data_IF_983321754408
#
_entry.id   IF_983321754408
#
_cell.length_a   1.000
_cell.length_b   1.000
_cell.length_c   1.000
_cell.angle_alpha   90.00
_cell.angle_beta   90.00
_cell.angle_gamma   90.00
#
_symmetry.space_group_name_H-M   'P 1'
#
loop_
_entity.id
_entity.type
_entity.pdbx_description
1 polymer ?
#
# COMPACT_ATOMS: atom_id res chain seq x y z
N UNK A 1 16.22 62.72 -12.01
CA UNK A 1 15.62 63.39 -13.87
C UNK A 1 16.78 64.00 -14.18
N UNK A 2 17.07 63.80 -15.64
CA UNK A 2 16.36 62.91 -17.11
C UNK A 2 16.63 61.97 -17.46
N UNK A 3 15.81 60.61 -17.86
CA UNK A 3 15.17 60.46 -18.96
C UNK A 3 15.66 60.29 -20.59
N UNK A 4 15.89 58.92 -20.69
CA UNK A 4 15.62 58.31 -22.06
C UNK A 4 16.88 58.08 -23.10
N UNK A 5 17.08 57.27 -23.96
CA UNK A 5 16.40 56.33 -24.96
C UNK A 5 17.50 55.15 -25.36
N UNK A 6 16.57 54.03 -25.46
CA UNK A 6 16.93 52.95 -26.90
C UNK A 6 17.76 51.97 -26.95
N UNK A 7 17.61 50.98 -27.25
CA UNK A 7 16.85 49.65 -28.17
C UNK A 7 17.37 48.79 -27.65
N UNK A 8 16.23 47.66 -27.13
CA UNK A 8 16.97 46.29 -28.22
C UNK A 8 15.43 45.09 -27.70
N UNK A 9 15.12 44.85 -29.19
CA UNK A 9 14.57 44.06 -29.45
C UNK A 9 13.62 43.26 -29.11
N UNK A 10 12.19 43.29 -29.15
CA UNK A 10 11.08 41.97 -29.27
C UNK A 10 11.54 40.62 -29.68
N UNK A 11 11.97 39.41 -28.69
CA UNK A 11 11.37 38.60 -29.28
C UNK A 11 9.93 37.90 -28.35
N UNK A 12 9.18 37.88 -28.97
CA UNK A 12 7.86 36.94 -28.50
C UNK A 12 8.44 35.77 -28.93
N UNK A 13 8.59 34.92 -27.61
CA UNK A 13 8.19 33.63 -27.15
C UNK A 13 6.98 33.56 -27.24
N UNK A 14 6.82 33.37 -27.88
CA UNK A 14 5.15 32.53 -27.65
C UNK A 14 5.16 30.86 -26.93
N UNK A 15 5.16 31.04 -25.77
CA UNK A 15 4.85 30.26 -24.26
C UNK A 15 3.65 29.58 -24.85
N UNK A 16 3.87 28.48 -25.56
CA UNK A 16 2.92 27.64 -25.33
C UNK A 16 3.00 27.05 -23.89
N UNK A 17 1.91 27.98 -22.85
CA UNK A 17 1.33 26.86 -21.68
C UNK A 17 0.93 26.33 -22.82
N UNK A 18 1.55 24.40 -22.32
CA UNK A 18 0.34 23.33 -22.08
C UNK A 18 -0.29 23.57 -20.82
N UNK A 19 -2.01 24.01 -20.91
CA UNK A 19 -2.52 24.40 -19.88
C UNK A 19 -3.20 22.40 -19.87
N UNK A 20 -2.11 21.58 -19.22
CA UNK A 20 -2.32 20.50 -18.30
C UNK A 20 -3.34 20.77 -17.81
N UNK A 21 -4.73 20.53 -18.32
CA UNK A 21 -5.53 20.23 -17.28
C UNK A 21 -5.71 19.66 -16.13
N UNK A 22 -5.88 19.72 -15.39
CA UNK A 22 -5.58 18.79 -13.92
C UNK A 22 -6.84 17.84 -14.44
N UNK A 23 -6.22 16.60 -14.34
CA UNK A 23 -7.33 15.02 -14.09
C UNK A 23 -8.41 15.82 -14.07
N UNK A 24 -9.94 15.82 -14.48
CA UNK A 24 -10.96 15.50 -14.36
C UNK A 24 -11.21 14.67 -13.12
N UNK A 25 -11.77 14.57 -12.17
CA UNK A 25 -12.33 13.81 -10.98
C UNK A 25 -13.36 12.96 -11.91
N UNK A 26 -13.54 11.71 -12.57
CA UNK A 26 -14.64 10.83 -13.01
C UNK A 26 -15.23 10.39 -11.83
N UNK A 27 -16.21 10.09 -12.13
CA UNK A 27 -16.89 9.42 -11.16
C UNK A 27 -17.72 7.90 -12.11
N UNK A 28 -17.82 7.24 -11.86
CA UNK A 28 -18.27 5.94 -12.75
C UNK A 28 -20.16 6.15 -12.86
N UNK A 29 -20.94 6.17 -13.59
CA UNK A 29 -22.38 6.16 -13.92
C UNK A 29 -22.83 4.91 -13.23
N UNK A 30 -23.45 4.54 -11.95
CA UNK A 30 -23.88 4.27 -11.20
C UNK A 30 -23.76 2.72 -11.11
N UNK A 31 -23.17 2.17 -10.21
CA UNK A 31 -24.26 0.61 -10.38
C UNK A 31 -24.07 -0.01 -8.92
N UNK A 32 -24.66 -0.41 -8.44
CA UNK A 32 -25.11 -1.40 -7.40
C UNK A 32 -24.59 -1.52 -6.19
N UNK A 33 -25.13 0.07 -5.19
CA UNK A 33 -24.92 0.39 -3.68
C UNK A 33 -23.21 0.35 -3.34
N UNK A 34 -22.48 0.97 -1.87
CA UNK A 34 -21.21 1.60 -1.97
C UNK A 34 -20.45 0.13 -1.20
N UNK A 35 -19.42 0.06 -1.93
CA UNK A 35 -18.56 -0.66 -1.16
C UNK A 35 -18.80 -0.90 0.23
N UNK A 36 -18.90 0.21 1.22
CA UNK A 36 -19.54 0.10 2.27
C UNK A 36 -20.88 -0.90 3.21
N UNK A 37 -21.23 -0.79 1.76
CA UNK A 37 -22.74 -1.37 1.70
C UNK A 37 -21.91 -3.07 2.18
N UNK A 38 -21.20 -3.57 1.86
CA UNK A 38 -20.66 -4.91 1.71
C UNK A 38 -20.45 -5.30 3.30
N UNK A 39 -19.90 -4.71 3.87
CA UNK A 39 -18.73 -4.62 5.26
C UNK A 39 -20.06 -5.32 6.18
N UNK A 40 -20.04 -6.90 6.79
CA UNK A 40 -20.40 -7.17 8.10
C UNK A 40 -19.73 -7.03 9.55
N UNK A 41 -20.61 -7.05 10.17
CA UNK A 41 -19.72 -6.73 11.74
C UNK A 41 -18.60 -7.61 11.57
N UNK A 42 -17.38 -7.11 12.33
CA UNK A 42 -16.05 -7.29 12.21
C UNK A 42 -16.30 -8.34 13.57
N UNK A 43 -15.38 -9.88 13.34
CA UNK A 43 -15.29 -10.85 14.88
C UNK A 43 -14.54 -10.19 15.44
N UNK A 44 -14.80 -9.72 17.08
CA UNK A 44 -13.90 -9.82 18.25
C UNK A 44 -12.76 -10.85 18.14
N UNK A 45 -11.95 -10.71 18.63
CA UNK A 45 -10.86 -11.64 18.58
C UNK A 45 -10.50 -12.58 17.18
N UNK A 46 -10.75 -12.08 15.77
CA UNK A 46 -9.82 -11.85 15.09
C UNK A 46 -9.30 -11.38 14.38
N UNK A 47 -8.57 -12.09 13.18
CA UNK A 47 -7.45 -11.33 13.23
C UNK A 47 -6.08 -11.98 13.44
N UNK A 48 -4.75 -10.86 13.53
CA UNK A 48 -3.93 -11.14 13.80
C UNK A 48 -2.99 -10.31 15.03
N UNK A 49 -2.69 -10.94 15.99
CA UNK A 49 -1.47 -9.33 16.85
C UNK A 49 -0.58 -10.86 17.13
N UNK A 50 0.31 -9.79 18.28
CA UNK A 50 1.37 -10.23 19.26
C UNK A 50 2.07 -9.60 20.01
N UNK A 51 1.68 -9.94 21.19
CA UNK A 51 1.62 -9.13 21.92
C UNK A 51 3.10 -7.88 22.53
N UNK A 52 4.73 -8.66 21.82
CA UNK A 52 5.73 -7.74 22.15
C UNK A 52 5.99 -7.34 21.04
N UNK A 53 4.60 -7.33 19.98
CA UNK A 53 5.11 -6.73 18.23
C UNK A 53 4.26 -5.88 18.22
N UNK A 54 4.67 -4.56 17.33
CA UNK A 54 4.05 -3.80 16.53
C UNK A 54 3.48 -5.15 15.32
N UNK A 55 2.33 -5.47 15.20
CA UNK A 55 1.79 -6.15 13.86
C UNK A 55 1.38 -5.05 12.89
N UNK A 56 1.52 -5.03 11.52
CA UNK A 56 0.79 -4.15 10.20
C UNK A 56 0.86 -4.74 9.36
N UNK A 57 0.02 -4.31 8.31
CA UNK A 57 -0.35 -4.39 6.95
C UNK A 57 -0.08 -5.98 6.57
N UNK A 58 -1.59 -6.32 6.50
CA UNK A 58 -1.77 -7.69 6.28
C UNK A 58 -1.78 -8.04 4.65
N UNK A 59 -1.94 -9.09 4.39
CA UNK A 59 -1.83 -10.13 2.81
C UNK A 59 -2.46 -11.41 2.99
N UNK A 60 -3.55 -11.73 2.83
CA UNK A 60 -3.99 -13.25 3.09
C UNK A 60 -4.25 -14.45 1.60
N UNK A 61 -4.14 -15.25 1.57
CA UNK A 61 -4.58 -16.60 0.63
C UNK A 61 -4.65 -17.33 1.77
N UNK A 62 -5.75 -18.47 0.24
CA UNK A 62 -5.97 -19.84 0.97
C UNK A 62 -5.16 -20.80 0.52
N UNK A 63 -4.24 -21.53 1.52
CA UNK A 63 -3.26 -22.50 0.74
C UNK A 63 -4.28 -23.89 0.16
N UNK A 64 -2.96 -24.55 -0.53
CA UNK A 64 -3.79 -25.83 -0.89
C UNK A 64 -4.04 -26.83 0.35
N UNK A 65 -2.99 -26.71 1.49
CA UNK A 65 -3.54 -27.15 2.99
C UNK A 65 -5.34 -27.03 3.32
N UNK A 66 -6.04 -26.11 2.58
CA UNK A 66 -7.46 -25.74 3.28
C UNK A 66 -7.24 -24.49 4.36
N UNK A 67 -5.89 -23.92 4.52
CA UNK A 67 -5.76 -23.19 5.56
C UNK A 67 -5.78 -21.64 4.86
N UNK A 68 -5.79 -20.74 5.75
CA UNK A 68 -5.95 -18.92 5.40
C UNK A 68 -4.21 -18.98 5.59
N UNK A 69 -3.54 -18.53 5.01
CA UNK A 69 -2.05 -17.75 5.67
C UNK A 69 -1.95 -16.42 5.67
N UNK A 70 -1.89 -15.54 6.56
CA UNK A 70 -1.20 -14.28 6.05
C UNK A 70 -0.45 -14.04 6.44
N UNK A 71 0.65 -13.27 5.67
CA UNK A 71 1.50 -12.29 5.49
C UNK A 71 1.53 -11.14 5.92
N UNK A 72 2.15 -10.82 7.16
CA UNK A 72 2.13 -9.16 7.75
C UNK A 72 3.35 -8.90 8.22
N UNK A 73 3.42 -7.66 8.51
CA UNK A 73 4.46 -6.73 9.11
C UNK A 73 4.90 -6.88 10.78
N UNK A 74 5.98 -7.44 11.23
CA UNK A 74 6.21 -7.06 12.49
C UNK A 74 7.21 -6.05 12.97
N UNK A 75 7.80 -5.66 14.08
CA UNK A 75 8.75 -5.15 14.63
C UNK A 75 8.39 -5.33 16.48
N UNK A 76 9.38 -5.20 17.53
CA UNK A 76 9.41 -5.52 18.34
C UNK A 76 8.98 -3.84 18.89
N UNK A 77 8.00 -3.68 20.00
CA UNK A 77 7.62 -2.81 20.61
C UNK A 77 8.58 -2.19 21.55
N UNK A 78 9.80 -2.33 22.05
CA UNK A 78 10.71 -1.68 22.34
C UNK A 78 11.58 -0.62 21.26
N UNK A 79 11.36 -0.94 20.37
CA UNK A 79 12.23 -0.19 19.37
C UNK A 79 11.28 1.18 19.05
N UNK A 80 10.17 1.34 19.29
CA UNK A 80 9.01 1.98 19.21
C UNK A 80 8.31 1.90 17.97
N UNK A 81 6.91 2.49 17.62
CA UNK A 81 6.45 2.50 16.31
C UNK A 81 7.11 3.22 14.91
N UNK A 82 8.08 3.95 15.28
CA UNK A 82 8.93 4.17 13.97
C UNK A 82 9.54 3.23 13.33
N UNK A 83 9.72 2.01 14.47
CA UNK A 83 10.79 1.24 13.89
C UNK A 83 10.62 0.06 12.42
N UNK A 84 8.84 0.98 12.06
CA UNK A 84 9.19 -0.02 11.14
C UNK A 84 9.48 0.15 9.91
N UNK A 85 10.20 1.38 9.45
CA UNK A 85 11.39 1.25 8.08
C UNK A 85 12.56 0.82 8.77
N UNK A 86 12.92 0.33 9.62
CA UNK A 86 14.07 -0.04 10.36
C UNK A 86 14.39 -1.39 10.85
N UNK A 87 13.15 -1.45 11.21
CA UNK A 87 13.02 -3.02 12.28
C UNK A 87 12.35 -3.96 11.29
N UNK A 88 11.99 -3.86 10.53
CA UNK A 88 10.04 -4.40 10.24
C UNK A 88 10.51 -5.90 9.74
N UNK A 89 9.79 -7.00 9.53
CA UNK A 89 10.38 -8.10 9.02
C UNK A 89 8.58 -8.70 8.78
N UNK A 90 8.48 -9.50 7.31
CA UNK A 90 7.53 -9.78 6.65
C UNK A 90 7.15 -11.11 7.66
N UNK A 91 6.61 -11.67 8.25
CA UNK A 91 6.16 -12.64 9.01
C UNK A 91 4.93 -13.52 8.72
N UNK A 92 4.70 -14.77 8.64
CA UNK A 92 3.45 -16.05 7.98
C UNK A 92 3.13 -15.89 9.36
N UNK A 93 1.64 -16.36 9.63
CA UNK A 93 0.73 -16.86 10.41
C UNK A 93 -0.24 -17.10 9.99
N UNK A 94 -0.88 -18.44 10.21
CA UNK A 94 -1.66 -19.49 9.68
C UNK A 94 -3.16 -19.14 10.65
N UNK A 95 -4.22 -19.87 10.32
CA UNK A 95 -5.73 -19.63 10.41
C UNK A 95 -6.42 -20.85 9.63
N UNK A 96 -7.35 -21.55 10.34
CA UNK A 96 -8.00 -22.48 9.85
C UNK A 96 -9.74 -21.82 9.53
N UNK A 97 -9.54 -20.53 9.62
CA UNK A 97 -10.74 -20.05 9.01
C UNK A 97 -10.29 -18.17 8.50
N UNK A 98 -10.77 -18.19 7.48
CA UNK A 98 -10.20 -16.75 7.15
C UNK A 98 -10.16 -15.55 8.07
N UNK A 99 -11.10 -15.95 9.26
CA UNK A 99 -11.42 -14.39 10.01
C UNK A 99 -10.39 -14.49 11.18
N UNK A 100 -9.65 -15.73 11.63
CA UNK A 100 -8.94 -16.32 11.95
C UNK A 100 -9.66 -16.76 13.35
N UNK A 101 -8.70 -17.10 14.61
CA UNK A 101 -7.47 -16.06 15.35
C UNK A 101 -6.16 -16.63 14.22
N UNK A 102 -5.39 -15.72 13.55
CA UNK A 102 -3.99 -16.06 13.22
C UNK A 102 -3.49 -16.60 14.04
N UNK A 103 -2.58 -17.62 14.00
CA UNK A 103 -0.89 -18.06 14.77
C UNK A 103 0.28 -17.75 13.89
N UNK A 104 1.02 -17.55 14.30
CA UNK A 104 2.71 -16.78 14.18
C UNK A 104 3.17 -18.20 13.68
N UNK A 105 3.69 -18.53 12.54
CA UNK A 105 3.98 -19.66 11.71
C UNK A 105 5.40 -19.41 11.79
N UNK A 106 6.02 -18.47 10.70
CA UNK A 106 7.50 -17.97 11.22
C UNK A 106 8.05 -16.68 10.47
N UNK A 107 9.03 -16.30 10.11
CA UNK A 107 9.48 -15.00 9.67
C UNK A 107 9.80 -15.16 8.06
N UNK A 108 9.01 -14.91 7.11
CA UNK A 108 8.90 -15.03 5.99
C UNK A 108 10.12 -14.45 5.07
N UNK A 109 10.03 -13.54 5.68
CA UNK A 109 11.48 -12.73 5.08
C UNK A 109 12.57 -11.91 5.91
N UNK A 110 13.18 -12.62 6.68
CA UNK A 110 14.15 -12.42 7.51
C UNK A 110 15.55 -11.56 7.04
N UNK A 111 16.04 -9.76 7.80
CA UNK A 111 17.21 -9.68 7.98
C UNK A 111 18.01 -10.65 6.93
N UNK A 112 18.35 -10.07 5.79
CA UNK A 112 19.53 -10.73 4.68
C UNK A 112 20.88 -10.50 4.54
N UNK A 113 21.41 -8.82 5.31
CA UNK A 113 22.94 -8.72 5.26
C UNK A 113 22.39 -7.29 4.09
N UNK A 114 23.69 -6.07 4.66
CA UNK A 114 23.27 -4.75 4.27
C UNK A 114 23.49 -4.55 2.86
N UNK A 115 24.23 -5.98 2.29
CA UNK A 115 25.34 -6.04 0.47
C UNK A 115 23.55 -6.06 0.11
N UNK A 116 22.28 -6.33 0.43
CA UNK A 116 20.86 -6.44 -0.37
C UNK A 116 20.07 -5.03 -0.59
N UNK A 117 19.39 -4.49 -1.33
CA UNK A 117 18.53 -3.69 -1.41
C UNK A 117 17.52 -3.45 -0.37
N UNK A 118 17.39 -4.76 0.25
CA UNK A 118 16.14 -5.05 1.12
C UNK A 118 16.85 -5.93 2.35
N UNK A 119 18.15 -6.02 2.67
CA UNK A 119 19.04 -6.28 3.48
C UNK A 119 18.77 -6.15 4.89
N UNK A 120 17.75 -5.29 5.49
CA UNK A 120 17.72 -4.77 6.92
C UNK A 120 16.17 -4.66 7.49
N UNK A 121 15.20 -4.72 6.67
CA UNK A 121 13.73 -4.52 6.31
C UNK A 121 13.20 -4.87 5.17
N UNK A 122 12.31 -5.69 5.31
CA UNK A 122 11.08 -6.18 4.57
C UNK A 122 9.68 -5.66 5.79
N UNK A 123 8.60 -5.15 4.15
CA UNK A 123 7.57 -4.57 5.18
C UNK A 123 6.29 -4.68 4.07
N UNK A 124 5.06 -4.28 3.88
CA UNK A 124 4.04 -4.03 2.74
C UNK A 124 3.93 -5.67 2.36
N UNK A 125 3.93 -6.63 3.09
CA UNK A 125 3.80 -7.76 1.92
C UNK A 125 2.01 -7.45 1.21
N UNK A 126 2.04 -8.44 -0.04
CA UNK A 126 1.43 -8.38 -0.84
C UNK A 126 1.51 -9.90 -1.56
N UNK A 127 0.70 -11.47 -1.26
CA UNK A 127 1.36 -12.07 -1.69
C UNK A 127 0.43 -12.49 -2.81
N UNK A 128 0.49 -13.43 -4.03
CA UNK A 128 -0.20 -13.82 -5.38
C UNK A 128 0.15 -15.13 -5.73
N UNK A 129 -0.69 -15.79 -6.26
CA UNK A 129 -0.30 -16.93 -6.97
C UNK A 129 -0.33 -16.70 -8.35
N UNK A 130 0.98 -17.57 -8.68
CA UNK A 130 0.66 -17.42 -10.66
C UNK A 130 1.88 -18.18 -11.03
N UNK A 131 0.93 -19.00 -12.23
CA UNK A 131 1.59 -20.40 -12.62
C UNK A 131 2.47 -20.87 -11.44
N UNK A 132 1.67 -22.36 -10.56
CA UNK A 132 2.19 -22.81 -9.93
C UNK A 132 3.40 -22.88 -9.07
N UNK A 133 3.50 -21.11 -8.70
CA UNK A 133 4.62 -20.44 -7.28
C UNK A 133 3.77 -19.04 -6.70
N UNK A 134 4.26 -19.30 -5.45
CA UNK A 134 3.82 -17.98 -4.69
C UNK A 134 5.01 -16.94 -4.75
N UNK A 135 4.36 -16.16 -4.94
CA UNK A 135 4.69 -14.42 -5.02
C UNK A 135 4.52 -14.17 -4.18
N UNK A 136 5.52 -12.93 -3.07
CA UNK A 136 5.34 -12.40 -2.10
C UNK A 136 5.96 -10.82 -2.36
N UNK A 137 4.98 -9.67 -3.18
CA UNK A 137 5.83 -8.49 -3.08
C UNK A 137 5.95 -7.34 -1.81
N UNK A 138 6.63 -7.12 -1.56
CA UNK A 138 7.34 -6.26 -0.76
C UNK A 138 7.79 -5.05 -0.81
N UNK A 139 8.21 -4.12 0.21
CA UNK A 139 8.93 -3.09 -0.11
C UNK A 139 10.05 -3.74 0.81
N UNK A 140 11.83 -3.23 0.31
CA UNK A 140 12.36 -3.37 1.75
C UNK A 140 13.51 -2.20 1.34
N UNK A 141 14.16 -2.23 2.69
CA UNK A 141 15.50 -1.12 2.72
C UNK A 141 16.13 -1.88 3.26
N UNK A 142 17.42 -1.18 2.88
CA UNK A 142 18.75 -1.16 3.81
C UNK A 142 19.08 -0.08 3.81
N UNK A 143 20.19 1.06 4.77
CA UNK A 143 20.66 2.13 5.19
C UNK A 143 22.38 1.80 6.23
N UNK A 144 22.12 2.58 6.01
CA UNK A 144 24.19 2.48 6.73
C UNK A 144 24.64 3.39 7.88
N UNK A 145 23.35 2.93 8.71
CA UNK A 145 23.40 3.40 10.23
C UNK A 145 23.55 2.46 10.83
N UNK A 146 23.62 2.32 12.14
CA UNK A 146 23.40 0.53 13.39
C UNK A 146 22.25 0.60 13.38
N UNK A 147 21.67 -0.52 13.04
CA UNK A 147 20.33 -1.53 13.57
C UNK A 147 19.35 -1.12 14.55
N UNK A 148 18.50 -0.21 15.03
CA UNK A 148 18.33 0.35 15.98
C UNK A 148 18.02 -1.02 17.39
N UNK A 149 18.39 -0.68 18.33
CA UNK A 149 17.72 -1.53 19.44
C UNK A 149 17.44 -0.94 20.43
N UNK A 150 16.51 -1.74 21.39
CA UNK A 150 15.40 -1.20 22.83
C UNK A 150 16.65 -0.35 23.22
N UNK A 151 16.01 1.23 23.71
CA UNK A 151 16.67 2.71 23.82
C UNK A 151 17.64 2.96 23.01
N UNK A 152 17.29 2.69 21.97
CA UNK A 152 18.19 3.46 20.94
C UNK A 152 17.88 4.93 20.73
N UNK A 153 18.62 5.89 21.20
CA UNK A 153 18.13 7.11 20.68
C UNK A 153 18.26 7.69 19.37
N UNK A 154 17.09 7.80 18.60
CA UNK A 154 16.77 8.33 17.32
C UNK A 154 17.61 9.49 16.81
N UNK A 155 18.63 9.66 16.04
CA UNK A 155 19.21 10.75 15.09
C UNK A 155 18.44 11.28 14.18
N UNK A 156 17.86 12.81 13.97
CA UNK A 156 16.85 13.43 12.92
C UNK A 156 16.74 12.74 12.52
N UNK A 157 17.54 12.37 11.11
CA UNK A 157 18.02 12.18 9.52
C UNK A 157 17.90 10.48 9.15
N UNK A 158 17.87 9.38 10.54
CA UNK A 158 17.74 8.21 10.31
C UNK A 158 16.34 7.53 9.55
N UNK A 159 15.02 8.15 10.19
CA UNK A 159 13.99 8.10 9.41
C UNK A 159 14.13 8.12 7.91
N UNK A 160 14.68 9.25 7.99
CA UNK A 160 14.64 9.82 6.05
C UNK A 160 15.58 8.77 5.67
N UNK A 161 16.64 8.60 6.05
CA UNK A 161 17.58 8.08 4.80
C UNK A 161 16.63 6.30 4.65
N UNK A 162 16.61 5.76 5.63
CA UNK A 162 15.65 4.70 5.55
C UNK A 162 14.57 4.36 4.95
N UNK A 163 13.89 5.42 5.01
CA UNK A 163 12.44 5.93 4.29
C UNK A 163 13.04 6.12 2.45
N UNK A 164 13.44 6.67 2.38
CA UNK A 164 14.37 7.25 0.75
C UNK A 164 14.80 5.74 0.35
N UNK A 165 15.29 5.08 0.90
CA UNK A 165 15.63 3.46 0.11
C UNK A 165 15.06 2.86 -0.29
N UNK A 166 13.69 2.78 0.44
CA UNK A 166 12.69 1.88 0.14
C UNK A 166 12.76 1.71 -1.48
N UNK A 167 12.88 0.72 -2.20
CA UNK A 167 11.83 -0.54 -3.18
C UNK A 167 11.18 -1.72 -2.87
N UNK A 168 10.67 -1.86 -4.07
CA UNK A 168 9.37 -2.57 -4.50
C UNK A 168 10.29 -4.00 -4.56
N UNK A 169 10.63 -5.34 -3.84
CA UNK A 169 11.03 -6.38 -4.06
C UNK A 169 9.67 -7.68 -4.66
N UNK A 170 10.11 -8.69 -4.59
CA UNK A 170 9.23 -9.94 -5.47
C UNK A 170 10.55 -10.96 -4.72
N UNK A 171 9.80 -11.72 -3.70
CA UNK A 171 10.56 -12.83 -3.12
C UNK A 171 9.45 -14.22 -4.31
N UNK A 172 9.55 -15.52 -3.92
CA UNK A 172 8.86 -16.61 -4.63
C UNK A 172 9.15 -17.97 -3.76
N UNK A 173 8.10 -18.40 -3.62
CA UNK A 173 8.71 -20.08 -3.42
C UNK A 173 7.43 -21.14 -3.70
N UNK A 174 7.94 -21.93 -3.89
CA UNK A 174 6.81 -23.17 -3.90
C UNK A 174 5.51 -23.66 -2.92
N UNK A 175 6.11 -22.74 -1.60
CA UNK A 175 5.25 -23.29 -0.57
C UNK A 175 5.01 -21.98 -0.09
N UNK A 176 3.94 -21.56 0.61
CA UNK A 176 3.19 -20.43 1.60
C UNK A 176 4.43 -20.63 2.73
N UNK A 177 4.71 -21.63 3.00
CA UNK A 177 6.33 -22.30 4.29
C UNK A 177 7.03 -21.41 3.93
N UNK A 178 7.96 -21.17 2.20
CA UNK A 178 8.72 -21.05 2.08
C UNK A 178 9.98 -22.61 1.61
N UNK A 179 11.03 -22.56 1.76
CA UNK A 179 11.86 -21.57 1.48
C UNK A 179 11.86 -20.49 0.62
N UNK A 180 11.62 -18.85 0.88
CA UNK A 180 11.60 -17.55 0.10
C UNK A 180 12.41 -17.27 -0.58
N UNK A 181 13.02 -17.43 -2.27
CA UNK A 181 14.10 -17.20 -2.69
C UNK A 181 13.97 -15.52 -2.89
N UNK A 182 14.99 -14.86 -2.76
CA UNK A 182 14.71 -13.29 -3.09
C UNK A 182 15.88 -12.67 -4.02
N UNK A 183 15.45 -11.64 -5.39
CA UNK A 183 15.81 -11.46 -6.31
C UNK A 183 17.00 -10.71 -5.40
N UNK A 184 18.78 -9.85 -5.99
CA UNK A 184 19.50 -9.22 -5.60
C UNK A 184 19.22 -7.90 -5.75
N UNK A 185 18.06 -7.78 -7.37
CA UNK A 185 17.37 -6.33 -6.95
C UNK A 185 16.34 -5.88 -7.35
N UNK A 186 15.67 -4.99 -6.85
CA UNK A 186 14.38 -4.69 -6.79
C UNK A 186 13.85 -5.11 -7.56
N UNK A 187 12.11 -4.82 -8.04
CA UNK A 187 11.34 -5.14 -9.77
C UNK A 187 11.01 -3.71 -10.18
N UNK A 188 11.48 -2.45 -9.79
CA UNK A 188 11.34 -0.98 -9.97
C UNK A 188 11.84 -0.47 -9.37
N UNK A 189 12.68 0.20 -10.13
CA UNK A 189 13.70 1.29 -9.46
C UNK A 189 12.71 2.91 -9.58
N UNK A 190 13.20 3.88 -8.90
CA UNK A 190 12.61 5.02 -9.02
C UNK A 190 13.25 5.86 -10.66
N UNK A 191 12.39 7.07 -10.94
CA UNK A 191 12.81 7.30 -11.93
C UNK A 191 13.38 9.15 -11.08
N UNK A 192 14.69 9.45 -11.22
CA UNK A 192 15.13 11.20 -11.05
C UNK A 192 14.43 11.80 -11.94
N UNK A 193 14.10 12.74 -11.48
CA UNK A 193 13.15 13.91 -11.99
C UNK A 193 12.05 13.74 -12.52
N UNK A 194 11.74 12.85 -12.40
CA UNK A 194 9.87 12.34 -12.58
C UNK A 194 8.99 12.51 -11.14
N UNK A 195 7.74 12.53 -11.08
CA UNK A 195 7.43 12.34 -9.78
C UNK A 195 7.10 10.96 -9.21
N UNK A 196 7.94 10.17 -9.67
CA UNK A 196 8.62 8.98 -8.53
C UNK A 196 10.03 8.94 -8.68
N UNK A 197 10.45 9.88 -7.77
CA UNK A 197 11.60 10.21 -7.88
C UNK A 197 12.52 9.20 -7.00
N UNK A 198 11.81 8.76 -6.05
CA UNK A 198 12.26 8.77 -4.53
C UNK A 198 12.77 7.51 -4.12
N UNK A 199 11.28 6.67 -4.62
CA UNK A 199 11.11 5.37 -3.58
C UNK A 199 10.29 4.59 -4.82
N UNK A 200 10.09 3.50 -4.73
CA UNK A 200 9.15 2.57 -4.74
C UNK A 200 8.84 1.86 -3.70
N UNK A 201 6.92 2.03 -3.32
CA UNK A 201 6.81 1.02 -2.26
C UNK A 201 4.96 1.05 -2.61
N UNK A 202 4.47 0.03 -1.03
CA UNK A 202 2.62 0.13 -0.89
C UNK A 202 2.91 -0.81 -2.48
N UNK A 203 3.51 -1.88 -2.59
CA UNK A 203 3.13 -2.82 -4.18
C UNK A 203 1.67 -3.43 -3.78
N UNK A 204 0.65 -3.18 -5.16
CA UNK A 204 -0.52 -3.79 -5.28
C UNK A 204 -0.51 -4.46 -6.87
N UNK A 205 -0.10 -5.49 -6.89
CA UNK A 205 -0.06 -6.48 -7.67
C UNK A 205 -1.15 -7.14 -7.87
N UNK A 206 -1.97 -7.59 -9.16
CA UNK A 206 -2.82 -7.99 -9.86
C UNK A 206 -2.77 -8.64 -11.19
N UNK A 207 -3.06 -10.03 -11.27
CA UNK A 207 -3.26 -10.50 -12.71
C UNK A 207 -4.73 -10.30 -13.04
N UNK A 208 -4.10 -9.72 -14.38
CA UNK A 208 -5.57 -9.29 -15.06
C UNK A 208 -5.29 -11.25 -15.87
N UNK A 209 -7.10 -12.05 -15.85
CA UNK A 209 -7.40 -12.67 -15.95
C UNK A 209 -7.48 -12.76 -17.65
N UNK A 210 -7.93 -11.80 -18.20
CA UNK A 210 -7.84 -11.87 -19.56
C UNK A 210 -6.45 -11.58 -20.62
N UNK A 211 -5.52 -10.86 -19.84
CA UNK A 211 -4.29 -10.36 -21.05
C UNK A 211 -3.04 -11.97 -20.22
N UNK A 212 -3.19 -11.97 -18.74
CA UNK A 212 -2.65 -13.37 -18.27
C UNK A 212 -1.29 -11.85 -17.38
N UNK A 213 -0.89 -10.82 -17.80
CA UNK A 213 0.04 -9.54 -17.26
C UNK A 213 -0.61 -9.30 -15.70
N UNK A 214 0.89 -8.51 -15.27
CA UNK A 214 0.42 -8.39 -14.14
C UNK A 214 0.49 -7.02 -14.11
N UNK A 215 -0.78 -5.94 -13.73
CA UNK A 215 -0.45 -5.01 -13.11
C UNK A 215 0.19 -4.43 -12.26
N UNK A 216 0.78 -3.74 -12.11
CA UNK A 216 1.26 -3.29 -10.20
C UNK A 216 0.82 -1.62 -10.22
N UNK A 217 0.35 -1.30 -8.94
CA UNK A 217 0.33 -0.48 -8.46
C UNK A 217 1.06 0.32 -7.50
N UNK A 218 1.68 1.05 -7.27
CA UNK A 218 2.71 1.22 -6.50
C UNK A 218 2.75 2.86 -5.81
N UNK A 219 2.89 3.10 -5.07
CA UNK A 219 3.34 4.39 -4.16
C UNK A 219 4.12 5.08 -4.50
N UNK A 220 5.11 6.32 -4.30
CA UNK A 220 6.01 7.48 -4.42
C UNK A 220 6.20 8.14 -4.11
N UNK A 221 7.12 9.26 -3.88
CA UNK A 221 7.00 10.56 -3.82
C UNK A 221 8.37 11.30 -4.84
N UNK A 222 7.91 12.59 -5.39
CA UNK A 222 9.38 13.07 -6.01
C UNK A 222 10.36 13.85 -5.01
N UNK A 223 10.05 14.16 -3.73
CA UNK A 223 11.37 14.72 -3.46
C UNK A 223 11.81 13.69 -2.01
N UNK A 224 10.41 13.38 -0.94
CA UNK A 224 11.26 13.46 0.68
C UNK A 224 9.65 12.02 1.39
N UNK A 225 9.87 12.18 2.34
CA UNK A 225 8.76 11.31 2.76
C UNK A 225 7.63 12.40 2.94
N UNK A 226 7.76 13.94 2.66
CA UNK A 226 6.57 14.99 2.94
C UNK A 226 5.54 14.57 1.65
N UNK A 227 3.93 15.03 1.97
CA UNK A 227 3.42 14.57 0.53
C UNK A 227 3.37 16.00 -0.17
N UNK A 228 3.30 15.70 -1.71
CA UNK A 228 2.35 14.80 -2.34
C UNK A 228 2.61 13.20 -2.11
N UNK A 229 2.21 12.51 -1.60
CA UNK A 229 2.54 10.71 -2.16
C UNK A 229 1.79 10.29 -2.98
N UNK A 230 2.11 9.64 -4.69
CA UNK A 230 1.36 9.73 -5.12
C UNK A 230 1.46 8.33 -5.80
N UNK A 231 0.63 7.98 -6.79
CA UNK A 231 0.53 6.46 -7.43
C UNK A 231 0.64 6.20 -8.73
N UNK A 232 1.28 5.33 -8.78
CA UNK A 232 1.77 5.03 -10.23
C UNK A 232 0.99 3.16 -10.59
N UNK A 233 1.21 3.18 -11.94
CA UNK A 233 1.24 1.53 -12.41
C UNK A 233 2.04 1.27 -13.30
N UNK A 234 2.68 0.41 -13.05
CA UNK A 234 3.56 -0.66 -14.04
C UNK A 234 2.61 -1.95 -14.53
N UNK A 235 3.32 -2.67 -15.69
CA UNK A 235 3.15 -4.14 -16.41
C UNK A 235 4.08 -4.84 -16.24
N UNK A 236 3.80 -5.95 -16.06
CA UNK A 236 5.13 -7.38 -16.42
C UNK A 236 3.79 -8.35 -16.96
N UNK A 237 4.93 -9.22 -17.81
CA UNK A 237 4.50 -10.82 -18.34
C UNK A 237 4.61 -11.53 -17.07
N UNK A 238 5.41 -11.62 -16.44
CA UNK A 238 5.94 -12.05 -15.02
C UNK A 238 5.90 -11.67 -13.65
N UNK A 239 5.99 -12.07 -12.72
CA UNK A 239 6.19 -11.82 -11.22
C UNK A 239 7.70 -11.23 -11.26
N UNK A 240 8.65 -11.79 -11.94
CA UNK A 240 10.21 -11.38 -11.85
C UNK A 240 10.61 -10.60 -12.44
N UNK A 241 9.80 -9.80 -14.03
CA UNK A 241 10.06 -10.07 -14.96
C UNK A 241 10.17 -7.92 -15.04
N UNK A 242 10.42 -7.39 -16.20
CA UNK A 242 10.55 -6.41 -16.32
C UNK A 242 9.30 -5.47 -16.12
N UNK A 243 9.21 -4.61 -15.15
CA UNK A 243 8.31 -3.90 -15.22
C UNK A 243 8.16 -2.87 -16.27
N UNK A 244 7.11 -2.31 -16.83
CA UNK A 244 7.22 -1.27 -17.57
C UNK A 244 6.05 -0.46 -17.27
N UNK A 245 6.31 0.94 -16.67
CA UNK A 245 5.14 1.91 -16.60
C UNK A 245 4.11 2.35 -17.57
N UNK A 246 2.90 2.38 -17.12
CA UNK A 246 2.09 2.87 -18.21
C UNK A 246 1.68 4.05 -18.23
N UNK A 247 2.11 4.88 -17.41
CA UNK A 247 1.96 6.42 -17.55
C UNK A 247 3.38 7.09 -17.04
N UNK A 248 3.48 8.04 -17.90
CA UNK A 248 4.50 9.28 -17.18
C UNK A 248 4.28 10.00 -15.80
N UNK A 249 2.81 10.50 -16.19
CA UNK A 249 1.61 11.26 -15.10
C UNK A 249 1.75 9.81 -13.85
N UNK A 250 1.44 10.42 -12.78
CA UNK A 250 0.79 9.74 -11.69
C UNK A 250 -0.81 9.47 -11.89
N UNK A 251 -1.58 8.18 -11.53
CA UNK A 251 -2.50 8.00 -12.18
C UNK A 251 -3.84 8.57 -11.13
N UNK A 252 -3.54 9.28 -10.05
CA UNK A 252 -4.22 10.34 -9.23
C UNK A 252 -3.60 11.69 -9.27
N UNK A 253 -4.42 12.74 -9.59
CA UNK A 253 -3.88 13.82 -8.52
C UNK A 253 -5.26 14.80 -7.99
N UNK A 254 -5.30 14.42 -6.41
CA UNK A 254 -6.10 14.64 -5.30
C UNK A 254 -5.42 16.23 -5.49
N UNK A 255 -4.47 16.20 -5.42
CA UNK A 255 -4.07 17.25 -4.90
C UNK A 255 -3.36 18.35 -6.05
N UNK A 256 -3.68 19.95 -4.94
CA UNK A 256 -4.07 21.11 -5.83
C UNK A 256 -2.61 21.74 -5.67
N UNK A 257 -2.29 23.14 -5.61
CA UNK A 257 -1.07 23.80 -5.27
C UNK A 257 -1.78 24.60 -4.02
N UNK A 258 -2.94 24.62 -3.60
CA UNK A 258 -3.11 25.11 -2.22
C UNK A 258 -3.81 24.05 -1.33
N UNK A 259 -3.67 22.23 -1.80
CA UNK A 259 -4.17 21.51 -0.64
C UNK A 259 -2.87 20.52 -1.65
N UNK A 260 -1.89 20.38 -1.02
CA UNK A 260 -1.45 19.03 -1.08
C UNK A 260 -1.34 18.17 -0.25
N UNK A 261 -2.29 18.39 0.89
CA UNK A 261 -2.80 17.54 1.58
C UNK A 261 -4.04 16.48 1.76
N UNK A 262 -4.28 16.41 0.00
CA UNK A 262 -5.32 15.63 -0.55
C UNK A 262 -4.72 14.05 -1.22
N UNK A 263 -3.86 13.44 -0.67
CA UNK A 263 -2.93 12.61 -1.13
C UNK A 263 -4.21 10.79 -0.89
N UNK A 264 -3.39 9.61 -1.45
CA UNK A 264 -4.06 8.79 -1.39
C UNK A 264 -3.02 7.85 -0.98
N UNK A 265 -3.49 6.69 -0.09
CA UNK A 265 -2.21 5.59 0.14
C UNK A 265 -2.67 4.34 0.04
N UNK A 266 -2.18 3.28 0.46
CA UNK A 266 -2.19 1.71 0.41
C UNK A 266 -3.13 1.27 -0.65
N UNK A 267 -3.15 0.94 -1.27
CA UNK A 267 -4.22 1.39 -3.30
C UNK A 267 -4.10 -0.73 -2.52
N UNK A 268 -5.19 -1.16 -2.99
CA UNK A 268 -5.79 -2.59 -2.83
C UNK A 268 -6.23 -2.83 -4.61
N UNK A 269 -5.71 -3.24 -5.49
CA UNK A 269 -6.33 -3.32 -7.11
C UNK A 269 -6.46 -4.53 -7.02
N UNK A 270 -7.89 -5.21 -7.33
CA UNK A 270 -8.37 -6.73 -8.07
C UNK A 270 -8.72 -6.77 -8.85
N UNK A 271 -8.80 -7.62 -9.91
CA UNK A 271 -9.90 -7.87 -10.98
C UNK A 271 -11.16 -8.57 -11.25
N UNK A 272 -12.04 -7.85 -11.16
CA UNK A 272 -13.57 -8.69 -10.95
C UNK A 272 -13.82 -9.56 -11.83
N UNK A 273 -13.17 -10.25 -13.19
CA UNK A 273 -13.17 -10.50 -14.18
C UNK A 273 -13.74 -9.96 -15.83
N UNK A 274 -14.04 -8.79 -15.52
CA UNK A 274 -14.61 -7.88 -16.40
C UNK A 274 -13.55 -6.32 -16.23
N UNK A 275 -13.57 -5.94 -15.24
CA UNK A 275 -12.60 -4.67 -14.75
C UNK A 275 -11.48 -4.56 -13.58
N UNK A 276 -10.83 -3.76 -13.45
CA UNK A 276 -9.99 -3.66 -12.47
C UNK A 276 -10.76 -2.58 -11.38
N UNK A 277 -10.74 -3.00 -10.07
CA UNK A 277 -11.43 -2.15 -9.30
C UNK A 277 -10.44 -1.98 -8.13
N UNK A 278 -10.49 -1.12 -7.03
CA UNK A 278 -9.74 -0.25 -6.37
C UNK A 278 -10.09 0.24 -4.77
N UNK A 279 -9.33 -0.17 -3.91
CA UNK A 279 -9.80 0.63 -2.98
C UNK A 279 -8.51 1.15 -2.10
N UNK A 280 -8.57 2.14 -1.64
CA UNK A 280 -7.48 3.00 -1.16
C UNK A 280 -7.88 3.70 -0.14
N UNK A 281 -6.41 4.09 0.87
CA UNK A 281 -6.66 5.37 1.79
C UNK A 281 -7.24 6.25 1.39
N UNK A 282 -8.05 7.52 1.68
CA UNK A 282 -8.10 9.00 1.75
C UNK A 282 -7.36 9.20 2.84
N UNK A 283 -6.02 9.65 2.77
CA UNK A 283 -5.89 10.35 4.23
C UNK A 283 -5.77 11.56 5.00
N UNK A 284 -6.32 12.28 4.62
CA UNK A 284 -7.29 13.72 4.96
C UNK A 284 -8.64 13.37 5.13
N UNK A 285 -9.55 12.63 4.38
CA UNK A 285 -10.66 12.44 4.26
C UNK A 285 -11.57 13.87 3.12
N UNK A 286 -10.55 14.16 2.35
CA UNK A 286 -11.52 15.61 2.03
C UNK A 286 -12.49 14.58 0.40
N UNK A 287 -11.62 13.51 0.45
CA UNK A 287 -12.31 12.64 -1.23
C UNK A 287 -14.17 11.99 -0.40
N UNK A 288 -13.76 11.34 0.68
CA UNK A 288 -14.77 10.24 1.27
C UNK A 288 -15.63 10.87 2.51
N UNK A 289 -15.00 11.99 3.15
CA UNK A 289 -16.01 12.92 4.70
C UNK A 289 -15.42 11.95 5.68
N UNK A 290 -14.36 11.83 5.57
CA UNK A 290 -13.51 10.76 6.46
C UNK A 290 -12.41 10.47 6.64
N UNK A 291 -11.40 11.23 7.44
CA UNK A 291 -10.15 10.97 7.54
C UNK A 291 -9.73 10.01 7.91
N UNK A 292 -8.78 9.27 7.20
CA UNK A 292 -8.20 7.73 7.16
C UNK A 292 -9.64 6.45 6.75
N UNK A 293 -10.62 7.24 5.92
CA UNK A 293 -11.62 6.29 5.10
C UNK A 293 -11.01 5.96 4.34
N UNK A 294 -11.93 5.07 3.45
CA UNK A 294 -11.40 4.65 2.37
C UNK A 294 -12.13 4.71 0.97
N UNK A 295 -12.00 5.19 0.19
CA UNK A 295 -12.23 5.15 -1.53
C UNK A 295 -12.42 4.03 -2.09
N UNK A 296 -13.14 3.81 -2.92
CA UNK A 296 -13.47 3.11 -3.93
C UNK A 296 -13.58 3.49 -5.29
N UNK A 297 -12.78 2.77 -6.58
CA UNK A 297 -12.48 3.21 -7.96
C UNK A 297 -12.54 2.02 -9.13
N UNK A 298 -12.68 2.24 -10.44
CA UNK A 298 -13.14 1.06 -11.51
C UNK A 298 -12.40 1.76 -12.57
N UNK A 299 -11.54 1.06 -12.98
CA UNK A 299 -10.79 1.02 -14.45
C UNK A 299 -10.82 0.15 -15.22
N UNK A 300 -11.31 -0.13 -16.91
CA UNK A 300 -11.13 -1.00 -17.73
C UNK A 300 -9.84 -1.78 -17.61
N UNK A 301 -8.76 -0.46 -18.23
CA UNK A 301 -7.39 -0.44 -18.30
C UNK A 301 -5.99 -0.51 -17.19
N UNK A 302 -7.04 -0.13 -16.33
CA UNK A 302 -6.09 0.10 -14.84
C UNK A 302 -5.40 1.22 -14.82
N UNK A 303 -5.41 2.28 -15.45
CA UNK A 303 -4.79 3.75 -15.90
C UNK A 303 -5.71 4.49 -16.22
N UNK A 304 -6.92 4.62 -16.83
CA UNK A 304 -8.35 5.31 -16.17
C UNK A 304 -8.68 4.91 -15.11
N UNK A 305 -8.64 5.84 -13.83
CA UNK A 305 -9.74 5.26 -13.26
C UNK A 305 -10.94 6.23 -12.44
N UNK A 306 -11.97 5.50 -12.36
CA UNK A 306 -13.70 6.32 -11.83
C UNK A 306 -13.57 5.94 -10.36
N UNK A 307 -14.12 7.41 -9.82
CA UNK A 307 -14.28 7.20 -8.69
C UNK A 307 -15.49 6.88 -8.26
N UNK A 308 -15.78 5.70 -7.18
CA UNK A 308 -17.12 5.10 -7.56
C UNK A 308 -18.28 5.92 -7.01
N UNK A 309 -19.51 5.75 -7.23
CA UNK A 309 -20.68 6.72 -7.02
C UNK A 309 -21.59 6.32 -5.78
N UNK A 310 -22.00 5.95 -4.33
CA UNK A 310 -21.16 6.36 -3.45
C UNK A 310 -19.75 5.93 -3.53
N UNK A 311 -18.72 6.79 -3.07
CA UNK A 311 -17.29 6.89 -3.18
C UNK A 311 -16.28 5.94 -2.37
N UNK A 312 -17.34 6.16 -0.96
CA UNK A 312 -16.74 5.50 0.42
C UNK A 312 -16.53 4.09 0.69
N UNK A 313 -15.20 3.35 0.53
CA UNK A 313 -15.05 1.63 0.97
C UNK A 313 -15.07 1.58 1.88
N UNK A 314 -14.55 2.14 2.89
CA UNK A 314 -14.63 1.40 4.52
C UNK A 314 -14.59 3.14 5.41
N UNK A 315 -14.95 2.61 6.75
CA UNK A 315 -14.45 3.62 7.79
C UNK A 315 -14.11 3.22 9.03
N UNK A 316 -13.03 4.25 9.72
CA UNK A 316 -12.44 3.72 10.90
C UNK A 316 -13.78 3.60 12.31
N UNK A 317 -14.56 3.81 11.89
CA UNK A 317 -15.88 3.41 12.64
C UNK A 317 -16.62 1.46 12.28
N UNK A 318 -15.60 1.23 13.41
CA UNK A 318 -15.97 -0.48 12.87
C UNK A 318 -17.02 -0.87 13.85
N UNK A 319 -17.86 -1.96 13.13
CA UNK A 319 -18.87 -2.49 14.10
C UNK A 319 -18.36 -4.09 14.22
N UNK A 320 -18.40 -4.57 15.38
CA UNK A 320 -18.34 -5.75 15.81
C UNK A 320 -19.47 -6.44 15.92
N UNK A 321 -19.37 -8.25 15.98
CA UNK A 321 -20.20 -9.26 15.64
C UNK A 321 -21.01 -9.09 17.41
N UNK A 322 -20.51 -8.40 18.47
CA UNK A 322 -20.82 -8.25 19.68
C UNK A 322 -22.50 -7.18 19.83
N UNK A 323 -22.40 -6.75 18.49
CA UNK A 323 -22.94 -4.93 18.71
C UNK A 323 -22.26 -3.53 18.50
N UNK A 324 -21.21 -3.92 19.61
CA UNK A 324 -20.17 -2.84 19.99
C UNK A 324 -19.71 -1.88 18.86
N UNK A 325 -19.90 -0.37 18.92
CA UNK A 325 -19.01 -0.12 17.74
C UNK A 325 -17.60 0.73 18.50
N UNK A 326 -16.76 1.02 17.43
CA UNK A 326 -15.38 1.62 17.93
C UNK A 326 -15.12 2.38 16.88
N UNK A 327 -14.56 3.33 17.06
CA UNK A 327 -13.55 4.55 16.05
C UNK A 327 -12.05 4.06 16.44
N UNK A 328 -11.81 3.47 15.40
CA UNK A 328 -10.51 3.17 14.96
C UNK A 328 -9.30 4.35 15.04
N UNK A 329 -7.89 4.11 16.22
CA UNK A 329 -6.75 5.27 15.94
C UNK A 329 -6.78 5.07 14.21
N UNK A 330 -6.40 3.85 13.65
CA UNK A 330 -5.91 4.05 12.10
C UNK A 330 -6.51 2.87 11.87
N UNK A 331 -6.84 3.05 10.41
CA UNK A 331 -7.60 1.84 9.58
C UNK A 331 -6.55 1.54 8.46
N UNK A 332 -5.60 1.19 8.03
CA UNK A 332 -4.11 1.45 7.36
C UNK A 332 -4.50 0.07 6.40
N UNK A 333 -3.89 -0.24 5.35
CA UNK A 333 -3.31 -0.98 4.36
C UNK A 333 -4.90 -2.01 4.11
N UNK A 334 -6.13 -1.12 4.07
CA UNK A 334 -7.20 -2.40 3.22
C UNK A 334 -7.23 -3.12 2.01
N UNK A 335 -7.46 -4.47 2.78
CA UNK A 335 -6.49 -5.43 1.76
C UNK A 335 -7.69 -6.43 1.59
N UNK A 336 -7.73 -7.11 0.34
CA UNK A 336 -9.38 -8.55 0.33
C UNK A 336 -8.78 -9.58 0.30
N UNK A 337 -9.18 -10.32 0.76
CA UNK A 337 -9.37 -11.63 0.18
C UNK A 337 -10.26 -12.20 -0.75
N UNK A 338 -9.85 -12.22 -1.55
CA UNK A 338 -10.31 -12.96 -2.96
C UNK A 338 -10.62 -14.26 -3.36
N UNK A 339 -11.70 -15.24 -2.89
CA UNK A 339 -12.05 -16.39 -3.07
C UNK A 339 -13.07 -16.00 -3.95
N UNK A 340 -12.52 -17.77 -5.45
CA UNK A 340 -13.45 -17.38 -6.20
C UNK A 340 -13.63 -16.46 -7.33
N UNK A 341 -12.65 -15.69 -7.13
CA UNK A 341 -13.02 -14.25 -7.78
C UNK A 341 -13.67 -13.20 -7.29
N UNK A 342 -13.93 -13.34 -6.31
CA UNK A 342 -14.77 -12.27 -5.22
C UNK A 342 -14.11 -11.84 -3.77
N UNK A 343 -14.26 -10.88 -4.00
CA UNK A 343 -13.85 -10.35 -2.29
C UNK A 343 -14.84 -10.67 -1.56
N UNK A 344 -13.89 -11.96 -0.39
CA UNK A 344 -15.29 -12.40 1.16
C UNK A 344 -14.64 -11.64 2.20
N UNK A 345 -13.69 -11.04 2.41
CA UNK A 345 -13.39 -10.26 3.57
C UNK A 345 -12.60 -9.25 3.04
N UNK A 346 -12.05 -8.00 4.19
CA UNK A 346 -11.25 -6.99 3.97
C UNK A 346 -10.47 -7.09 5.47
N UNK A 347 -9.24 -6.71 5.27
CA UNK A 347 -7.91 -7.21 6.36
C UNK A 347 -7.94 -5.31 6.23
N UNK A 348 -7.25 -5.01 7.76
CA UNK A 348 -6.95 -3.80 7.84
C UNK A 348 -6.34 -3.91 9.07
N UNK A 349 -4.80 -2.60 8.92
CA UNK A 349 -4.14 -2.63 9.98
C UNK A 349 -4.46 -1.46 10.97
N UNK A 350 -4.78 -2.15 12.26
CA UNK A 350 -5.47 -0.75 13.17
C UNK A 350 -4.95 -0.94 14.38
N UNK A 351 -5.09 0.03 15.31
CA UNK A 351 -4.43 -0.10 17.05
C UNK A 351 -5.26 0.31 17.66
N UNK A 352 -5.43 0.33 19.18
CA UNK A 352 -6.08 0.90 20.18
C UNK A 352 -4.66 1.83 20.96
N UNK A 353 -5.08 2.98 21.32
CA UNK A 353 -4.34 3.91 22.09
C UNK A 353 -5.72 5.56 22.30
N UNK A 354 -4.72 6.65 22.40
CA UNK A 354 -5.29 7.40 22.72
C UNK A 354 -5.62 8.07 21.30
N UNK A 355 -4.99 8.19 20.73
CA UNK A 355 -4.51 8.95 19.42
C UNK A 355 -4.28 8.16 18.45
N UNK A 356 -4.25 8.99 16.73
CA UNK A 356 -3.44 8.03 15.86
C UNK A 356 -2.28 7.91 16.34
N UNK A 357 -1.60 6.92 16.01
CA UNK A 357 -0.17 6.86 15.49
C UNK A 357 0.50 6.69 17.42
N UNK A 358 -0.33 6.89 18.48
CA UNK A 358 -0.09 6.43 19.57
C UNK A 358 -0.93 5.24 20.14
N UNK A 359 0.19 4.30 20.03
CA UNK A 359 -0.66 2.74 20.27
C UNK A 359 -0.10 2.17 21.52
N UNK A 360 -1.02 1.81 21.93
CA UNK A 360 -0.88 0.68 23.06
C UNK A 360 -0.44 -0.70 22.02
N UNK A 361 -1.50 -0.95 21.71
CA UNK A 361 -1.16 -2.35 20.82
C UNK A 361 -1.75 -2.35 19.27
N UNK A 362 -0.87 -2.71 18.08
CA UNK A 362 -1.53 -2.62 16.92
C UNK A 362 -1.82 -4.10 16.32
N UNK A 363 -2.81 -4.68 15.28
CA UNK A 363 -3.32 -6.06 15.14
C UNK A 363 -3.90 -5.87 13.42
N UNK A 364 -3.51 -6.62 12.65
CA UNK A 364 -4.23 -6.77 11.69
C UNK A 364 -5.96 -7.48 11.85
N UNK A 365 -7.01 -6.21 11.69
CA UNK A 365 -8.28 -6.66 11.61
C UNK A 365 -8.68 -7.72 10.74
N UNK A 366 -10.24 -7.87 10.69
CA UNK A 366 -10.54 -8.75 9.56
C UNK A 366 -12.08 -8.52 9.87
N UNK A 367 -13.02 -7.92 8.65
CA UNK A 367 -14.31 -7.49 8.37
C UNK A 367 -15.12 -8.34 6.83
N UNK A 368 -15.84 -9.45 7.53
CA UNK A 368 -16.29 -10.24 6.58
C UNK A 368 -17.10 -9.66 5.39
N UNK A 369 -17.10 -9.80 4.41
CA UNK A 369 -18.18 -9.41 3.24
C UNK A 369 -19.39 -10.32 2.60
N UNK A 370 -20.47 -9.32 2.41
CA UNK A 370 -21.92 -9.99 1.85
C UNK A 370 -21.71 -10.77 0.49
#
# INVERSE_FOLDING_TARGET
MPISRRIFLKKAALGIFAATAAPQILYAKNSTGSFIDKLLPAPIGGGFEMPDYWVWGSSVIKGEDGKYHMFADRWKKDIGFQGWVTNSQVVHAIADKPEGPYLFSDVSLPIRGAEYFDGLVTHNPRVIYFKGTYYLYYFGTTYDFPVPQAGTEWQNDWFERAWMNKRIGVAWSKSLYGPWHRPERPAIEPRPGKWDATITTNPSPVINPITGKILLMYKSSPVNSAPPLLLGVAEADHPLGEYKRLSDEPIFRFDTAANQDNDVEDPFVWHNGEFYELIMKDRFGHICGEEGGGIHATSKDGIDWKLSNPVKAYSRTVRWNDGSVTHQANFERPFLLIENGKPTHLFAATGAGSSPWNFERTWNMVIPLK
#
